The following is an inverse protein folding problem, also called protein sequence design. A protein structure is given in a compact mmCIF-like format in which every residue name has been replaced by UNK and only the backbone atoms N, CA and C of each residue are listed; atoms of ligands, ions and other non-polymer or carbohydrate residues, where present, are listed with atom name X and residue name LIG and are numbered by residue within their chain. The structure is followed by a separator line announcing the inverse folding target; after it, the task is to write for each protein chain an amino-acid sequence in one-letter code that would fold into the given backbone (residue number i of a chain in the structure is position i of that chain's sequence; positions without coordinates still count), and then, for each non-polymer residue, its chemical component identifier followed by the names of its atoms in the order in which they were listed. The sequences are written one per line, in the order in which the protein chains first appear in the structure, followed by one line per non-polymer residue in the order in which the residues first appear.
data_IF_417999630561
#
_entry.id   IF_417999630561
#
_cell.length_a   1.000
_cell.length_b   1.000
_cell.length_c   1.000
_cell.angle_alpha   90.00
_cell.angle_beta   90.00
_cell.angle_gamma   90.00
#
_symmetry.space_group_name_H-M   'P 1'
#
loop_
_entity.id
_entity.type
_entity.pdbx_description
1 polymer ?
#
# COMPACT_ATOMS: atom_id res chain seq x y z
N UNK A 1 6.52 9.09 -13.04
CA UNK A 1 7.07 9.46 -11.84
C UNK A 1 7.58 8.85 -10.40
N UNK A 2 8.42 8.61 -10.59
CA UNK A 2 9.01 7.28 -9.27
C UNK A 2 9.23 8.16 -7.82
N UNK A 3 8.54 8.78 -7.37
CA UNK A 3 9.15 9.49 -5.92
C UNK A 3 10.11 8.00 -5.64
N UNK A 4 11.31 8.30 -5.02
CA UNK A 4 12.24 7.93 -4.25
C UNK A 4 12.02 8.29 -2.95
N UNK A 5 11.59 7.64 -2.18
CA UNK A 5 10.91 7.53 -0.65
C UNK A 5 12.60 6.69 0.06
N UNK A 6 13.37 7.75 0.08
CA UNK A 6 14.80 7.35 0.86
C UNK A 6 14.10 6.87 2.93
N UNK A 7 14.04 5.48 2.78
CA UNK A 7 13.54 4.88 3.97
C UNK A 7 15.15 4.57 4.72
N UNK A 8 15.51 5.04 5.74
CA UNK A 8 17.13 4.85 6.31
C UNK A 8 16.04 3.89 7.85
N UNK A 9 16.16 2.83 8.12
CA UNK A 9 15.42 2.16 8.61
C UNK A 9 16.55 2.74 10.06
N UNK A 10 16.45 2.90 11.66
CA UNK A 10 17.11 2.55 12.42
C UNK A 10 16.74 1.69 13.18
N UNK A 11 17.68 1.30 14.42
CA UNK A 11 17.41 -0.61 14.94
C UNK A 11 16.70 -0.44 16.48
N UNK A 12 16.21 0.78 16.58
CA UNK A 12 15.60 1.12 17.86
C UNK A 12 14.24 0.50 17.85
N UNK A 13 13.58 -0.22 18.98
CA UNK A 13 12.37 -0.38 18.87
C UNK A 13 11.17 0.40 19.52
N UNK A 14 11.05 1.66 18.70
CA UNK A 14 9.86 2.68 18.68
C UNK A 14 9.67 2.96 17.39
N UNK A 15 8.37 1.93 17.18
CA UNK A 15 7.48 2.06 15.32
C UNK A 15 7.12 4.01 15.25
N UNK A 16 8.29 4.56 15.87
CA UNK A 16 7.59 6.26 14.94
C UNK A 16 8.06 6.61 13.50
N UNK A 17 7.13 6.39 12.93
CA UNK A 17 7.48 7.08 11.96
C UNK A 17 7.43 8.68 12.09
N UNK A 18 8.51 8.64 11.61
CA UNK A 18 9.39 10.06 11.89
C UNK A 18 8.99 10.77 10.31
N UNK A 19 7.80 12.03 10.73
CA UNK A 19 7.08 12.77 10.04
C UNK A 19 8.46 13.78 9.80
N UNK A 20 8.79 14.00 9.03
CA UNK A 20 9.79 15.24 8.66
C UNK A 20 8.96 16.24 8.21
N UNK A 21 9.02 17.79 9.27
CA UNK A 21 8.05 18.98 8.92
C UNK A 21 9.03 19.41 7.39
N UNK A 22 8.09 19.82 6.40
CA UNK A 22 8.62 20.76 4.99
C UNK A 22 9.84 21.82 5.73
N UNK A 23 10.52 21.83 5.03
CA UNK A 23 11.42 22.72 5.51
C UNK A 23 10.86 24.26 4.67
N UNK A 24 10.75 25.18 5.40
CA UNK A 24 10.16 26.28 4.94
C UNK A 24 11.15 27.13 4.20
N UNK A 25 12.20 26.77 3.78
CA UNK A 25 12.84 27.81 2.86
C UNK A 25 13.04 26.62 1.73
N UNK A 26 11.88 25.59 1.57
CA UNK A 26 12.22 24.68 0.25
C UNK A 26 10.57 24.47 -0.30
N UNK A 27 9.85 25.68 -1.02
CA UNK A 27 8.47 25.84 -1.53
C UNK A 27 8.16 24.50 -2.15
N UNK A 28 8.83 23.60 -2.30
CA UNK A 28 8.59 22.12 -3.10
C UNK A 28 8.85 21.43 -1.97
N UNK A 29 9.21 21.04 -1.04
CA UNK A 29 8.93 20.02 0.20
C UNK A 29 7.21 20.10 0.82
N UNK A 30 7.08 19.14 0.39
CA UNK A 30 5.63 19.34 0.94
C UNK A 30 5.77 18.08 2.14
N UNK A 31 4.79 18.13 3.13
CA UNK A 31 4.69 17.39 4.40
C UNK A 31 4.80 15.95 4.46
N UNK A 32 5.38 15.57 4.23
CA UNK A 32 5.14 13.76 4.64
C UNK A 32 4.74 13.53 6.16
N UNK A 33 2.80 13.96 5.85
CA UNK A 33 2.12 13.56 6.89
C UNK A 33 2.38 11.87 7.72
N UNK A 34 2.35 11.63 8.53
CA UNK A 34 2.54 10.38 8.82
C UNK A 34 1.11 9.21 8.39
N UNK A 35 -0.21 10.16 8.15
CA UNK A 35 -1.34 9.64 7.42
C UNK A 35 -1.12 9.48 5.98
N UNK A 36 0.03 10.18 5.59
CA UNK A 36 0.32 10.04 3.93
C UNK A 36 1.43 8.88 3.84
N UNK A 37 2.15 9.02 4.50
CA UNK A 37 3.18 7.80 5.05
C UNK A 37 2.47 6.76 4.61
N UNK A 38 1.56 6.57 5.77
CA UNK A 38 0.66 5.04 5.89
C UNK A 38 0.40 4.46 5.09
N UNK A 39 -0.88 5.61 4.47
CA UNK A 39 -1.53 5.76 3.00
C UNK A 39 -0.15 4.91 1.87
N UNK A 40 0.51 5.78 2.04
CA UNK A 40 1.89 4.93 0.92
C UNK A 40 2.16 3.50 1.04
N UNK A 41 2.28 3.75 2.10
CA UNK A 41 3.10 2.05 2.82
C UNK A 41 1.81 0.95 2.43
N UNK A 42 0.53 1.35 2.79
CA UNK A 42 -0.34 0.48 2.42
C UNK A 42 -0.72 0.22 0.76
N UNK A 43 -0.62 0.90 0.49
CA UNK A 43 -0.93 1.30 -1.65
C UNK A 43 -0.11 0.39 -1.89
N UNK A 44 1.93 0.60 -1.18
CA UNK A 44 2.53 -0.21 -1.84
C UNK A 44 2.36 -2.01 -1.52
N UNK A 45 2.14 -2.03 -0.14
CA UNK A 45 1.72 -3.45 0.08
C UNK A 45 0.95 -4.11 -1.19
N UNK A 46 -0.56 -3.16 -0.95
CA UNK A 46 -1.55 -4.20 -2.02
C UNK A 46 -0.96 -4.17 -3.65
N UNK A 47 -0.07 -2.95 -4.42
CA UNK A 47 0.25 -3.55 -5.40
C UNK A 47 1.29 -4.29 -5.87
N UNK A 48 2.49 -4.14 -4.43
CA UNK A 48 3.86 -5.10 -4.75
C UNK A 48 3.46 -6.72 -4.26
N UNK A 49 2.27 -6.94 -3.60
CA UNK A 49 0.92 -8.15 -3.47
C UNK A 49 1.25 -8.78 -4.73
N UNK A 50 0.08 -8.23 -5.27
CA UNK A 50 -0.58 -8.22 -6.97
C UNK A 50 0.35 -8.93 -8.00
N UNK A 51 1.70 -7.48 -7.57
CA UNK A 51 2.84 -7.89 -8.91
C UNK A 51 3.70 -9.14 -8.32
N UNK A 52 3.66 -9.36 -6.95
CA UNK A 52 4.79 -10.35 -6.68
C UNK A 52 3.61 -12.15 -7.11
N UNK A 53 2.11 -11.92 -7.05
CA UNK A 53 1.69 -12.74 -8.02
C UNK A 53 1.53 -13.23 -9.46
N UNK A 54 1.88 -11.89 -10.26
CA UNK A 54 2.20 -12.33 -11.77
C UNK A 54 0.89 -11.58 -12.05
N UNK A 55 -0.26 -11.14 -11.64
CA UNK A 55 -1.53 -10.95 -12.16
C UNK A 55 -1.56 -9.20 -12.69
N UNK A 56 -2.05 -8.96 -13.05
CA UNK A 56 -3.01 -7.80 -14.14
C UNK A 56 -3.95 -7.46 -12.65
N UNK A 57 -4.33 -5.86 -12.39
CA UNK A 57 -5.55 -5.55 -11.66
C UNK A 57 -6.60 -6.75 -11.97
N UNK A 58 -7.00 -7.06 -13.74
CA UNK A 58 -8.41 -7.37 -13.70
C UNK A 58 -7.94 -9.07 -13.51
N UNK A 59 -7.64 -9.50 -13.80
CA UNK A 59 -6.84 -11.21 -13.12
C UNK A 59 -7.17 -10.70 -11.57
N UNK A 60 -5.99 -9.61 -10.73
CA UNK A 60 -6.49 -9.83 -9.43
C UNK A 60 -7.81 -9.44 -8.65
N UNK A 61 -8.30 -8.53 -9.58
CA UNK A 61 -9.93 -8.21 -9.15
C UNK A 61 -11.23 -9.54 -9.49
N UNK A 62 -10.65 -9.85 -10.57
CA UNK A 62 -11.93 -11.31 -10.71
C UNK A 62 -11.39 -12.34 -9.89
N UNK A 63 -10.25 -12.87 -9.44
CA UNK A 63 -9.82 -13.82 -8.66
C UNK A 63 -10.09 -13.89 -7.38
N UNK A 64 -9.65 -12.43 -6.34
CA UNK A 64 -9.79 -12.14 -5.09
C UNK A 64 -11.23 -11.05 -4.74
N UNK A 65 -12.14 -10.96 -5.45
CA UNK A 65 -13.66 -10.00 -5.29
C UNK A 65 -13.29 -8.53 -4.88
N UNK A 66 -12.34 -8.03 -5.33
CA UNK A 66 -12.01 -6.17 -5.05
C UNK A 66 -13.01 -5.47 -6.34
N UNK A 67 -13.42 -4.74 -6.46
CA UNK A 67 -13.75 -3.66 -7.69
C UNK A 67 -12.17 -3.05 -8.13
N UNK A 68 -12.23 -3.30 -9.74
CA UNK A 68 -11.59 -2.76 -10.16
C UNK A 68 -10.97 -1.23 -9.77
N UNK A 69 -11.69 -0.58 -9.84
CA UNK A 69 -11.72 1.13 -9.09
C UNK A 69 -11.36 1.46 -8.18
N UNK A 70 -11.36 0.40 -7.02
CA UNK A 70 -11.44 0.51 -5.62
C UNK A 70 -9.79 -0.17 -5.13
N UNK A 71 -9.43 -0.87 -6.29
CA UNK A 71 -7.87 -1.59 -6.32
C UNK A 71 -7.20 -0.24 -6.55
N UNK A 72 -7.18 0.23 -8.06
CA UNK A 72 -6.62 1.73 -8.74
C UNK A 72 -6.30 2.70 -7.11
N UNK A 73 -7.60 3.07 -6.84
CA UNK A 73 -7.72 4.33 -5.93
C UNK A 73 -6.30 3.68 -4.25
N UNK A 74 -6.80 2.65 -4.27
CA UNK A 74 -5.62 1.59 -3.16
C UNK A 74 -4.38 1.93 -3.75
N UNK A 75 -4.30 1.23 -4.87
CA UNK A 75 -2.61 0.92 -5.66
C UNK A 75 -1.67 2.34 -5.84
N UNK A 76 -2.85 3.87 -6.41
CA UNK A 76 -2.18 5.33 -6.53
C UNK A 76 -2.22 5.83 -5.24
N UNK A 77 -2.81 5.68 -4.04
CA UNK A 77 -2.86 5.94 -2.84
C UNK A 77 -3.78 7.36 -3.04
N UNK A 78 -4.54 6.96 -4.00
CA UNK A 78 -5.66 7.75 -3.67
C UNK A 78 -6.90 8.26 -1.93
N UNK A 79 -6.40 6.99 -2.21
CA UNK A 79 -7.83 6.88 -1.01
C UNK A 79 -6.97 5.71 -0.07
N UNK A 80 -6.92 5.67 1.26
CA UNK A 80 -6.09 4.71 2.33
C UNK A 80 -7.12 3.34 2.26
N UNK A 81 -6.66 2.46 2.07
CA UNK A 81 -7.28 1.50 2.27
C UNK A 81 -7.56 0.59 3.37
N UNK A 82 -8.95 0.10 4.10
CA UNK A 82 -9.27 0.17 5.74
C UNK A 82 -8.54 -0.81 5.86
N UNK A 83 -8.45 -1.07 7.33
CA UNK A 83 -7.52 -2.62 7.87
C UNK A 83 -7.93 -3.72 7.45
N UNK A 84 -9.22 -3.94 6.85
CA UNK A 84 -9.36 -5.10 6.72
C UNK A 84 -9.39 -5.71 5.44
N UNK A 85 -9.28 -4.37 4.75
CA UNK A 85 -8.56 -4.81 3.31
C UNK A 85 -6.44 -4.96 2.87
N UNK A 86 -5.91 -4.16 3.96
CA UNK A 86 -4.74 -4.61 4.45
C UNK A 86 -4.48 -6.19 5.18
N UNK A 87 -5.52 -6.15 6.06
CA UNK A 87 -5.32 -8.15 6.58
C UNK A 87 -6.18 -8.80 5.38
N UNK A 88 -6.74 -8.34 4.39
CA UNK A 88 -6.90 -9.25 3.39
C UNK A 88 -5.83 -9.43 2.30
N UNK A 89 -5.22 -8.35 1.92
CA UNK A 89 -4.27 -8.87 0.73
C UNK A 89 -2.98 -9.23 1.65
N UNK A 90 -2.64 -9.16 2.76
CA UNK A 90 -1.78 -9.89 3.73
C UNK A 90 -1.68 -11.60 3.64
N UNK A 91 -3.10 -12.28 3.87
CA UNK A 91 -3.48 -13.25 3.58
C UNK A 91 -3.48 -13.82 2.36
N UNK A 92 -4.12 -13.56 1.45
CA UNK A 92 -3.76 -13.15 0.06
C UNK A 92 -2.22 -13.68 -0.33
N UNK A 93 -1.32 -12.56 0.23
CA UNK A 93 0.14 -12.57 -0.36
C UNK A 93 0.79 -14.62 0.57
N UNK A 94 -0.02 -14.81 1.06
CA UNK A 94 0.66 -15.94 1.83
C UNK A 94 0.14 -16.97 1.33
N UNK A 95 -1.55 -17.27 1.05
CA UNK A 95 -2.30 -18.11 0.79
C UNK A 95 -2.91 -17.79 -0.63
N UNK A 96 -3.10 -17.55 -1.84
CA UNK A 96 -3.82 -16.88 -3.10
C UNK A 96 -4.38 -17.99 -2.93
N UNK A 97 -4.25 -19.34 -3.75
CA UNK A 97 -5.13 -20.27 -3.91
C UNK A 97 -6.25 -20.87 -2.91
N UNK A 98 -5.79 -20.60 -1.48
CA UNK A 98 -6.85 -21.41 -0.53
C UNK A 98 -7.80 -19.89 -0.61
N UNK A 99 -7.76 -18.43 -0.33
CA UNK A 99 -8.40 -17.18 -0.81
C UNK A 99 -9.08 -17.84 -1.83
N UNK A 100 -8.65 -17.48 -3.06
CA UNK A 100 -9.49 -17.80 -4.24
C UNK A 100 -10.50 -18.85 -4.23
N UNK A 101 -10.11 -20.22 -3.53
CA UNK A 101 -11.14 -21.02 -3.41
C UNK A 101 -12.31 -20.41 -2.58
N UNK A 102 -12.04 -19.92 -1.50
CA UNK A 102 -13.07 -19.62 -0.28
C UNK A 102 -13.73 -18.19 -0.95
N UNK A 103 -13.30 -17.46 -1.79
CA UNK A 103 -14.01 -16.56 -2.05
C UNK A 103 -14.63 -16.62 -4.10
N UNK A 104 -14.68 -17.69 -4.36
CA UNK A 104 -15.32 -18.13 -5.54
C UNK A 104 -16.52 -18.32 -5.59
#
# INVERSE_FOLDING_TARGET
MAIVFSVRRSNDGDEKAYALPADPADAEEFDATAEALDRGQRARLIRTTRTALGLSQTEFTGRFRVPVGTLRDWEQARVSPPDFAVAYVKVIGQYPEMVAKAVA
#
